data_IF_035330988061
#
_entry.id   IF_035330988061
#
_cell.length_a   1.000
_cell.length_b   1.000
_cell.length_c   1.000
_cell.angle_alpha   90.00
_cell.angle_beta   90.00
_cell.angle_gamma   90.00
#
_symmetry.space_group_name_H-M   'P 1'
#
loop_
_entity.id
_entity.type
_entity.pdbx_description
1 polymer ?
#
# COMPACT_ATOMS: atom_id res chain seq x y z
N UNK A 1 -17.17 -6.51 -7.35
CA UNK A 1 -16.49 -7.73 -7.18
C UNK A 1 -15.48 -8.29 -8.24
N UNK A 2 -16.07 -8.32 -9.16
CA UNK A 2 -14.58 -8.63 -10.35
C UNK A 2 -13.49 -7.76 -10.67
N UNK A 3 -13.61 -6.09 -9.97
CA UNK A 3 -12.46 -5.33 -9.99
C UNK A 3 -11.48 -5.38 -9.12
N UNK A 4 -12.10 -5.77 -7.70
CA UNK A 4 -11.22 -6.38 -6.59
C UNK A 4 -10.52 -7.33 -7.09
N UNK A 5 -10.79 -8.35 -7.38
CA UNK A 5 -10.21 -9.68 -7.38
C UNK A 5 -9.28 -9.48 -8.61
N UNK A 6 -9.58 -9.07 -9.86
CA UNK A 6 -8.76 -8.66 -11.16
C UNK A 6 -7.46 -7.64 -10.15
N UNK A 7 -7.98 -6.35 -9.13
CA UNK A 7 -6.62 -5.95 -8.63
C UNK A 7 -5.94 -6.84 -8.00
N UNK A 8 -6.39 -7.55 -6.67
CA UNK A 8 -5.40 -8.96 -6.24
C UNK A 8 -4.66 -9.55 -7.31
N UNK A 9 -4.86 -9.97 -8.39
CA UNK A 9 -4.66 -10.79 -9.65
C UNK A 9 -3.39 -10.35 -10.10
N UNK A 10 -3.61 -8.74 -10.39
CA UNK A 10 -2.38 -8.04 -10.68
C UNK A 10 -1.30 -7.74 -9.73
N UNK A 11 -1.26 -7.92 -8.26
CA UNK A 11 -0.52 -6.92 -7.64
C UNK A 11 -0.08 -8.89 -7.42
N UNK A 12 -0.38 -10.19 -7.20
CA UNK A 12 -0.07 -10.77 -7.20
C UNK A 12 1.21 -11.69 -7.69
N UNK A 13 1.28 -11.05 -8.77
CA UNK A 13 2.13 -11.09 -10.20
C UNK A 13 3.32 -10.48 -9.60
N UNK A 14 3.10 -9.00 -8.83
CA UNK A 14 4.50 -8.18 -8.68
C UNK A 14 5.46 -8.93 -7.78
N UNK A 15 6.22 -7.96 -7.82
CA UNK A 15 7.81 -8.05 -6.69
C UNK A 15 7.68 -6.52 -5.90
N UNK A 16 7.95 -6.97 -4.36
CA UNK A 16 8.14 -5.87 -4.09
C UNK A 16 8.50 -4.73 -4.03
N UNK A 17 9.69 -4.29 -5.47
CA UNK A 17 10.06 -3.02 -5.78
C UNK A 17 8.85 -2.46 -7.05
N UNK A 18 8.39 -3.66 -7.69
CA UNK A 18 6.84 -3.46 -8.91
C UNK A 18 5.98 -2.48 -8.00
N UNK A 19 5.59 -3.05 -6.71
CA UNK A 19 4.67 -3.05 -5.65
C UNK A 19 4.65 -1.57 -5.22
N UNK A 20 6.25 -1.26 -4.86
CA UNK A 20 6.52 0.48 -4.57
C UNK A 20 6.43 1.31 -5.68
N UNK A 21 6.75 1.10 -6.90
CA UNK A 21 6.48 1.66 -8.28
C UNK A 21 4.81 2.37 -8.34
N UNK A 22 3.93 1.02 -7.99
CA UNK A 22 3.21 1.40 -8.10
C UNK A 22 2.39 2.48 -7.68
N UNK A 23 3.04 2.32 -5.97
CA UNK A 23 2.47 2.79 -4.70
C UNK A 23 3.15 4.48 -4.85
N UNK A 24 4.19 4.63 -5.27
CA UNK A 24 5.07 6.14 -5.39
C UNK A 24 4.59 6.91 -6.87
N UNK A 25 3.61 5.68 -7.86
CA UNK A 25 3.08 6.31 -9.13
C UNK A 25 1.80 7.55 -8.29
N UNK A 26 0.99 6.85 -7.18
CA UNK A 26 -0.22 7.41 -6.69
C UNK A 26 -0.10 8.42 -5.43
N UNK A 27 1.33 7.72 -5.13
CA UNK A 27 1.65 8.82 -3.76
C UNK A 27 2.85 9.68 -3.38
N UNK A 28 3.02 10.76 -3.12
CA UNK A 28 4.03 11.14 -2.85
C UNK A 28 4.98 10.17 -1.38
N UNK A 29 6.52 10.58 -1.54
CA UNK A 29 6.99 10.08 -0.58
C UNK A 29 6.49 10.99 0.72
N UNK A 30 6.04 11.98 0.92
CA UNK A 30 5.61 12.43 2.15
C UNK A 30 4.34 12.23 2.72
N UNK A 31 3.33 11.35 1.59
CA UNK A 31 2.42 10.58 1.44
C UNK A 31 2.51 9.49 2.38
N UNK A 32 3.45 8.98 1.77
CA UNK A 32 3.79 7.13 1.98
C UNK A 32 4.70 7.06 3.85
N UNK A 33 5.40 8.70 3.77
CA UNK A 33 5.67 8.87 5.35
C UNK A 33 4.63 9.04 6.09
N UNK A 34 3.47 9.07 6.07
CA UNK A 34 1.88 9.55 7.00
C UNK A 34 1.69 8.20 6.58
N UNK A 35 1.84 6.94 6.50
CA UNK A 35 1.40 5.62 6.70
C UNK A 35 2.14 5.15 7.60
N UNK A 36 3.52 5.40 7.08
CA UNK A 36 4.45 4.41 8.21
C UNK A 36 4.75 5.54 9.22
N UNK A 37 5.03 6.41 9.28
CA UNK A 37 4.17 7.11 11.30
C UNK A 37 2.84 6.98 11.77
N UNK A 38 1.95 7.07 11.12
CA UNK A 38 0.59 6.09 11.72
C UNK A 38 1.16 4.50 12.24
N UNK A 39 1.68 3.87 11.35
CA UNK A 39 1.75 2.42 12.00
C UNK A 39 2.29 2.25 13.02
N UNK A 40 3.41 3.40 13.12
CA UNK A 40 4.79 2.93 14.29
C UNK A 40 4.11 3.83 15.41
N UNK A 41 3.19 5.46 15.36
CA UNK A 41 2.71 5.56 16.40
C UNK A 41 1.05 4.39 16.98
N UNK A 42 0.78 3.99 15.99
CA UNK A 42 -0.64 3.64 16.40
C UNK A 42 -0.26 1.69 17.03
N UNK A 43 0.51 1.60 16.37
CA UNK A 43 0.67 -0.27 16.59
C UNK A 43 1.63 -0.22 16.80
N UNK A 44 2.87 0.91 17.45
CA UNK A 44 4.06 0.84 18.38
C UNK A 44 5.37 -0.20 17.63
N UNK A 45 5.08 -0.14 16.16
CA UNK A 45 6.19 -0.94 15.67
C UNK A 45 7.12 -0.13 15.13
N UNK A 46 8.61 -0.17 15.71
CA UNK A 46 9.21 0.18 15.63
C UNK A 46 10.53 -0.19 14.70
N UNK A 47 10.28 -1.15 14.08
CA UNK A 47 11.27 -2.40 13.15
C UNK A 47 10.92 -1.92 11.89
N UNK A 48 12.06 -1.35 11.21
CA UNK A 48 11.42 -0.64 9.71
C UNK A 48 11.02 -1.84 8.92
N UNK A 49 11.87 -3.02 8.48
CA UNK A 49 11.30 -4.02 7.77
C UNK A 49 9.87 -4.19 8.17
N UNK A 50 9.55 -4.40 9.23
CA UNK A 50 8.37 -4.63 9.63
C UNK A 50 7.18 -3.32 9.18
N UNK A 51 7.72 -2.29 9.21
CA UNK A 51 7.12 -0.94 8.72
C UNK A 51 7.15 -1.08 7.53
N UNK A 52 8.13 -1.42 6.68
CA UNK A 52 7.57 -1.01 5.74
C UNK A 52 6.69 -1.89 4.82
N UNK A 53 6.70 -3.22 5.24
CA UNK A 53 5.94 -4.36 5.33
C UNK A 53 4.48 -3.53 5.41
N UNK A 54 4.15 -3.11 6.36
CA UNK A 54 2.73 -2.85 7.26
C UNK A 54 2.70 -1.91 5.94
N UNK A 55 3.15 -0.75 6.18
CA UNK A 55 2.85 0.37 4.88
C UNK A 55 2.40 0.22 3.70
N UNK A 56 3.12 -1.08 3.11
CA UNK A 56 3.03 -1.58 1.47
C UNK A 56 1.36 -2.20 1.35
N UNK A 57 1.24 -2.71 2.77
CA UNK A 57 -0.16 -3.21 3.20
C UNK A 57 -1.14 -2.62 3.23
N UNK A 58 -1.16 -2.04 3.56
CA UNK A 58 -1.86 -0.42 4.20
C UNK A 58 -2.67 0.37 2.62
N UNK A 59 -1.53 0.89 2.17
CA UNK A 59 -1.56 1.18 0.84
C UNK A 59 -1.94 0.45 0.02
N UNK A 60 -1.60 -0.43 -0.12
CA UNK A 60 -2.43 -1.46 -1.61
C UNK A 60 -3.81 -1.81 -1.06
N UNK A 61 -4.14 -1.77 0.26
CA UNK A 61 -5.85 -1.36 0.46
C UNK A 61 -6.31 -0.31 0.16
N UNK A 62 -5.60 0.90 0.40
CA UNK A 62 -6.18 2.10 -0.37
C UNK A 62 -6.29 2.35 -1.59
N UNK A 63 -5.34 1.71 -2.70
CA UNK A 63 -5.44 2.02 -3.66
C UNK A 63 -6.62 1.23 -4.11
N UNK A 64 -6.74 -0.16 -3.61
CA UNK A 64 -7.70 -1.00 -3.85
C UNK A 64 -9.12 -0.51 -3.69
N UNK A 65 -9.94 0.62 -2.44
CA UNK A 65 -10.74 0.95 -2.35
C UNK A 65 -10.83 1.94 -3.03
N UNK A 66 -10.01 3.24 -3.57
CA UNK A 66 -10.03 4.27 -4.53
C UNK A 66 -10.39 3.99 -5.85
N UNK A 67 -10.03 2.35 -6.17
CA UNK A 67 -10.33 1.90 -7.65
C UNK A 67 -11.90 1.63 -7.15
N UNK A 68 -12.40 0.64 -6.23
CA UNK A 68 -13.57 0.62 -6.49
C UNK A 68 -14.42 1.77 -6.34
N UNK A 69 -13.98 3.03 -5.72
CA UNK A 69 -15.04 3.67 -5.79
C UNK A 69 -15.53 4.91 -6.76
N UNK A 70 -14.64 4.45 -7.96
CA UNK A 70 -14.40 5.16 -9.16
C UNK A 70 -15.43 4.70 -9.88
N UNK A 71 -16.18 3.04 -9.73
CA UNK A 71 -17.46 2.74 -10.23
C UNK A 71 -18.94 3.35 -9.09
#
# INVERSE_FOLDING_TARGET
MEDLKSFFEKLSDMESEQLMSVVEAHLSNDEIELFVDHIEDFYGVEDDEELGMLAQIMITGFLAAKQTQQN
#
